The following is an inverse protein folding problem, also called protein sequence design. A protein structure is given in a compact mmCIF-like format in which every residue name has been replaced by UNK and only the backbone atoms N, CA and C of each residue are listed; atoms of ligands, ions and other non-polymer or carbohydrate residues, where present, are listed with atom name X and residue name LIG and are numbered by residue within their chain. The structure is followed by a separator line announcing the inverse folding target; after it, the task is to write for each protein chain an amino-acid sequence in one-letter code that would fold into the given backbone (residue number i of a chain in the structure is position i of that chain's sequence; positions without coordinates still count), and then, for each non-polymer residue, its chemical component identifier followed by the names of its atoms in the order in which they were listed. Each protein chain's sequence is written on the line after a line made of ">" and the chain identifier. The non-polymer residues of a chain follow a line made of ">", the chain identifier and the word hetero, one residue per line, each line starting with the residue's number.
data_IF_485105883989
#
_entry.id   IF_485105883989
#
_cell.length_a   1.000
_cell.length_b   1.000
_cell.length_c   1.000
_cell.angle_alpha   90.00
_cell.angle_beta   90.00
_cell.angle_gamma   90.00
#
_symmetry.space_group_name_H-M   'P 1'
#
loop_
_entity.id
_entity.type
_entity.pdbx_description
1 polymer ?
#
# COMPACT_ATOMS: atom_id res chain seq x y z
N UNK A 1 -3.07 21.89 -8.05
CA UNK A 1 -2.37 20.58 -9.06
C UNK A 1 -3.84 19.91 -8.88
N UNK A 2 -4.45 19.67 -10.35
CA UNK A 2 -4.70 18.29 -11.17
C UNK A 2 -4.22 16.78 -10.51
N UNK A 3 -4.76 15.79 -10.64
CA UNK A 3 -4.23 14.28 -10.83
C UNK A 3 -3.78 14.11 -11.43
N UNK A 4 -3.97 14.61 -13.57
CA UNK A 4 -3.32 14.32 -14.32
C UNK A 4 -2.17 15.00 -14.47
N UNK A 5 -1.62 16.53 -13.42
CA UNK A 5 -1.01 17.20 -13.70
C UNK A 5 -0.06 16.11 -12.88
N UNK A 6 -0.40 16.03 -11.88
CA UNK A 6 0.76 15.01 -10.96
C UNK A 6 1.09 14.03 -11.54
N UNK A 7 0.13 13.05 -12.23
CA UNK A 7 0.70 12.00 -12.83
C UNK A 7 1.16 12.15 -13.89
N UNK A 8 1.37 13.30 -14.40
CA UNK A 8 2.08 13.22 -15.83
C UNK A 8 3.69 13.87 -15.15
N UNK A 9 3.76 14.91 -13.78
CA UNK A 9 5.08 15.16 -12.79
C UNK A 9 5.70 14.63 -12.40
N UNK A 10 5.33 12.80 -12.42
CA UNK A 10 5.74 12.10 -11.35
C UNK A 10 5.72 11.20 -12.15
N UNK A 11 5.66 10.77 -13.44
CA UNK A 11 5.61 9.64 -14.60
C UNK A 11 7.20 10.29 -15.34
N UNK A 12 7.41 11.53 -15.32
CA UNK A 12 8.56 12.20 -15.54
C UNK A 12 9.63 12.41 -14.66
N UNK A 13 9.40 12.25 -13.13
CA UNK A 13 10.85 12.14 -12.67
C UNK A 13 11.03 10.89 -12.47
N UNK A 14 10.05 9.66 -12.83
CA UNK A 14 10.72 8.06 -13.31
C UNK A 14 11.09 8.19 -14.24
N UNK A 15 10.33 8.74 -15.40
CA UNK A 15 11.52 8.37 -16.78
C UNK A 15 12.86 9.44 -16.78
N UNK A 16 12.78 10.54 -16.04
CA UNK A 16 14.47 11.17 -15.91
C UNK A 16 15.75 10.05 -15.02
N UNK A 17 14.84 9.31 -13.76
CA UNK A 17 15.42 8.40 -13.42
C UNK A 17 15.93 7.05 -13.95
N UNK A 18 14.78 6.57 -14.78
CA UNK A 18 15.30 5.29 -15.58
C UNK A 18 16.21 5.44 -17.03
N UNK A 19 16.46 6.79 -16.74
CA UNK A 19 17.24 7.10 -18.42
C UNK A 19 16.48 6.18 -19.49
N UNK A 20 17.43 6.29 -20.68
CA UNK A 20 17.01 5.72 -21.55
C UNK A 20 16.78 4.06 -21.88
N UNK A 21 16.62 3.25 -20.43
CA UNK A 21 16.53 1.89 -20.76
C UNK A 21 15.02 1.55 -20.12
N UNK A 22 14.04 1.59 -21.32
CA UNK A 22 12.89 1.09 -20.29
C UNK A 22 12.65 -0.27 -19.49
N UNK A 23 13.73 -0.94 -19.24
CA UNK A 23 13.59 -2.20 -18.56
C UNK A 23 13.61 -2.26 -17.27
N UNK A 24 14.65 -0.93 -16.48
CA UNK A 24 14.28 -0.29 -15.28
C UNK A 24 13.56 0.65 -14.98
N UNK A 25 12.85 0.95 -15.81
CA UNK A 25 11.58 2.35 -15.64
C UNK A 25 10.59 1.80 -14.33
N UNK A 26 10.13 -0.10 -14.35
CA UNK A 26 8.99 -0.23 -13.30
C UNK A 26 10.11 -0.32 -11.96
N UNK A 27 11.17 -1.11 -12.12
CA UNK A 27 11.90 -0.94 -10.88
C UNK A 27 12.10 -0.32 -10.30
N UNK A 28 12.87 1.18 -11.12
CA UNK A 28 12.72 2.78 -10.53
C UNK A 28 11.62 3.38 -9.71
N UNK A 29 10.13 3.07 -10.79
CA UNK A 29 8.90 2.90 -10.52
C UNK A 29 9.04 2.61 -8.35
N UNK A 30 9.10 0.81 -8.41
CA UNK A 30 8.72 0.03 -7.26
C UNK A 30 9.69 0.87 -6.58
N UNK A 31 11.19 0.92 -6.50
CA UNK A 31 11.94 1.64 -5.84
C UNK A 31 11.38 3.21 -5.32
N UNK A 32 11.01 3.80 -6.31
CA UNK A 32 10.61 5.50 -5.29
C UNK A 32 9.29 4.93 -4.71
N UNK A 33 8.49 4.33 -5.13
CA UNK A 33 6.96 4.27 -4.00
C UNK A 33 7.69 3.80 -3.06
N UNK A 34 8.61 2.34 -2.99
CA UNK A 34 9.43 2.03 -1.41
C UNK A 34 9.44 2.92 -0.52
N UNK A 35 10.74 4.08 -1.24
CA UNK A 35 11.19 4.77 -0.56
C UNK A 35 9.99 6.26 0.17
N UNK A 36 9.10 6.39 -1.09
CA UNK A 36 7.70 7.33 -0.13
C UNK A 36 7.30 6.54 0.36
N UNK A 37 6.98 5.03 0.68
CA UNK A 37 6.29 4.32 2.09
C UNK A 37 7.17 4.35 3.34
N UNK A 38 8.70 4.31 2.96
CA UNK A 38 9.62 4.42 4.19
C UNK A 38 9.64 6.46 5.20
N UNK A 39 9.37 7.15 3.67
CA UNK A 39 9.26 8.59 4.19
C UNK A 39 8.18 8.61 4.81
N UNK A 40 6.63 8.05 4.89
CA UNK A 40 5.53 7.83 5.44
C UNK A 40 5.68 7.05 6.65
N UNK A 41 6.66 6.79 7.35
CA UNK A 41 6.97 5.65 8.42
C UNK A 41 5.78 4.59 7.98
N UNK A 42 5.11 4.22 6.91
CA UNK A 42 4.23 2.52 6.31
C UNK A 42 4.87 1.43 6.61
N UNK A 43 6.74 1.66 6.29
CA UNK A 43 7.54 0.58 6.19
C UNK A 43 8.89 0.90 7.19
N UNK A 44 9.99 0.27 8.00
CA UNK A 44 11.03 0.81 7.98
C UNK A 44 12.20 0.62 6.81
N UNK A 45 12.43 -0.37 6.02
CA UNK A 45 13.25 -0.39 4.73
C UNK A 45 12.29 -0.89 3.89
N UNK A 46 12.96 -1.16 2.76
CA UNK A 46 12.76 -2.39 1.81
C UNK A 46 14.14 -2.96 1.13
N UNK A 47 13.90 -4.38 0.62
CA UNK A 47 14.81 -4.63 -0.65
C UNK A 47 14.11 -4.52 -2.25
N UNK A 48 14.67 -4.27 -2.87
CA UNK A 48 14.35 -4.55 -4.00
C UNK A 48 14.43 -5.95 -4.64
N UNK A 49 13.61 -7.10 -5.56
CA UNK A 49 14.01 -8.16 -5.70
C UNK A 49 13.86 -8.96 -7.19
N UNK A 50 12.34 -8.00 -7.62
CA UNK A 50 12.05 -8.20 -8.82
C UNK A 50 12.02 -9.73 -9.74
N UNK A 51 11.91 -10.63 -8.51
CA UNK A 51 11.79 -11.77 -8.98
C UNK A 51 10.05 -12.10 -9.82
N UNK A 52 10.53 -12.54 -10.97
CA UNK A 52 9.44 -13.16 -11.97
C UNK A 52 9.53 -14.72 -12.47
N UNK A 53 8.18 -15.50 -11.75
CA UNK A 53 8.47 -16.70 -12.99
C UNK A 53 7.07 -16.62 -13.29
N UNK A 54 6.46 -15.89 -14.19
CA UNK A 54 5.42 -15.98 -15.31
C UNK A 54 4.73 -17.25 -15.32
N UNK A 55 5.46 -18.47 -16.17
CA UNK A 55 4.97 -19.55 -16.14
C UNK A 55 4.14 -20.36 -15.17
N UNK A 56 4.64 -20.16 -14.06
CA UNK A 56 3.89 -20.36 -12.40
C UNK A 56 3.27 -19.41 -12.09
N UNK A 57 3.28 -18.14 -12.55
CA UNK A 57 2.49 -17.15 -11.85
C UNK A 57 2.62 -16.03 -10.63
N UNK A 58 3.91 -16.32 -10.46
CA UNK A 58 4.39 -15.83 -9.27
C UNK A 58 5.41 -14.45 -9.91
N UNK A 59 5.25 -13.53 -8.52
CA UNK A 59 6.30 -12.45 -8.39
C UNK A 59 6.20 -11.69 -7.47
N UNK A 60 7.26 -11.34 -7.38
CA UNK A 60 7.51 -10.20 -5.87
C UNK A 60 8.44 -9.42 -6.07
N UNK A 61 8.06 -7.81 -6.41
CA UNK A 61 9.24 -6.97 -6.57
C UNK A 61 10.37 -5.97 -5.60
N UNK A 62 9.48 -6.32 -4.28
CA UNK A 62 10.34 -5.98 -3.22
C UNK A 62 9.85 -6.45 -1.92
N UNK A 63 10.31 -6.48 -0.75
CA UNK A 63 10.04 -6.92 0.68
C UNK A 63 10.59 -6.18 1.22
N UNK A 64 10.01 -6.44 2.64
CA UNK A 64 10.62 -5.85 4.05
C UNK A 64 10.24 -7.14 5.43
N UNK A 65 10.83 -7.34 5.87
CA UNK A 65 11.23 -7.61 7.69
C UNK A 65 11.28 -7.00 8.36
N UNK A 66 10.36 -6.87 9.41
CA UNK A 66 10.18 -6.05 10.48
C UNK A 66 10.59 -6.85 11.90
N UNK A 67 11.94 -6.94 12.45
CA UNK A 67 12.14 -7.70 13.02
C UNK A 67 11.86 -7.83 14.71
N UNK A 68 11.55 -6.32 14.65
CA UNK A 68 10.57 -6.39 16.45
C UNK A 68 9.17 -6.38 16.45
N UNK A 69 8.46 -6.16 15.15
CA UNK A 69 6.49 -6.74 15.13
C UNK A 69 6.50 -7.86 14.21
N UNK A 70 7.62 -8.60 14.09
CA UNK A 70 7.46 -10.23 13.10
C UNK A 70 6.88 -9.51 11.95
N UNK A 71 6.53 -8.87 10.88
CA UNK A 71 6.29 -8.77 10.16
C UNK A 71 6.92 -8.60 8.65
N UNK A 72 6.19 -9.43 8.01
CA UNK A 72 6.51 -9.70 6.68
C UNK A 72 5.77 -9.12 5.62
N UNK A 73 6.54 -7.85 5.32
CA UNK A 73 6.01 -7.38 3.73
C UNK A 73 6.30 -7.49 2.77
N UNK A 74 5.73 -7.58 1.51
CA UNK A 74 5.72 -8.08 0.32
C UNK A 74 4.99 -7.31 -0.81
N UNK A 75 6.06 -7.28 -1.73
CA UNK A 75 5.35 -5.78 -2.46
C UNK A 75 5.31 -6.49 -4.11
N UNK A 76 3.96 -6.27 -4.82
CA UNK A 76 4.21 -6.23 -6.42
C UNK A 76 3.79 -5.33 -6.92
N UNK A 77 4.17 -4.62 -7.97
CA UNK A 77 4.18 -3.63 -8.95
C UNK A 77 3.10 -4.09 -10.53
N UNK A 78 2.30 -3.66 -10.42
CA UNK A 78 1.71 -3.12 -11.88
C UNK A 78 1.60 -1.67 -12.53
N UNK A 79 2.78 -1.69 -13.04
CA UNK A 79 3.07 -0.83 -13.77
C UNK A 79 2.57 -0.79 -15.28
N UNK A 80 2.03 0.72 -15.38
CA UNK A 80 1.57 0.83 -17.21
C UNK A 80 2.46 1.79 -18.05
N UNK A 81 2.97 1.62 -18.88
CA UNK A 81 3.79 2.62 -20.25
C UNK A 81 2.95 3.55 -20.57
N UNK A 82 2.14 4.15 -20.33
CA UNK A 82 0.81 4.99 -20.78
C UNK A 82 1.02 6.48 -20.77
N UNK A 83 0.43 7.14 -21.37
CA UNK A 83 0.73 8.98 -21.34
C UNK A 83 -0.64 9.23 -20.33
N UNK A 84 -1.22 8.27 -20.47
CA UNK A 84 -2.71 8.56 -19.51
C UNK A 84 -2.92 8.25 -18.13
N UNK A 85 -3.83 8.44 -17.53
CA UNK A 85 -4.13 7.94 -16.30
C UNK A 85 -5.01 6.98 -16.47
N UNK A 86 -4.32 5.70 -16.74
CA UNK A 86 -6.01 4.58 -16.43
C UNK A 86 -6.50 4.12 -15.44
N UNK A 87 -7.08 2.97 -15.40
CA UNK A 87 -7.93 2.56 -14.33
C UNK A 87 -7.43 0.98 -14.52
N UNK A 88 -7.21 0.85 -12.77
CA UNK A 88 -7.26 -0.58 -12.36
C UNK A 88 -8.30 -1.23 -11.97
N UNK A 89 -8.73 -2.32 -12.72
CA UNK A 89 -9.80 -2.80 -12.23
C UNK A 89 -9.88 -4.21 -11.54
N UNK A 90 -11.04 -4.93 -10.10
CA UNK A 90 -10.35 -5.62 -9.32
C UNK A 90 -9.81 -7.06 -9.53
N UNK A 91 -10.28 -7.27 -10.79
CA UNK A 91 -9.94 -8.55 -11.61
C UNK A 91 -8.70 -8.91 -11.57
N UNK A 92 -7.56 -7.51 -11.93
CA UNK A 92 -6.08 -7.12 -11.93
C UNK A 92 -5.26 -7.10 -10.34
N UNK A 93 -5.98 -6.10 -9.85
CA UNK A 93 -5.60 -6.22 -8.16
C UNK A 93 -6.18 -7.47 -7.82
N UNK A 94 -6.71 -8.52 -8.03
CA UNK A 94 -6.70 -10.07 -7.65
C UNK A 94 -5.68 -10.57 -7.90
N UNK A 95 -5.44 -10.78 -9.42
CA UNK A 95 -4.57 -11.19 -10.20
C UNK A 95 -2.81 -10.87 -9.38
N UNK A 96 -3.11 -9.60 -9.48
CA UNK A 96 -1.22 -9.45 -8.57
C UNK A 96 -1.32 -9.91 -7.16
N UNK A 97 -2.27 -9.78 -6.71
CA UNK A 97 -1.91 -10.47 -5.00
C UNK A 97 -2.45 -11.91 -4.62
N UNK A 98 -2.83 -12.96 -5.77
CA UNK A 98 -2.51 -13.91 -5.69
C UNK A 98 -0.61 -14.31 -6.57
N UNK A 99 -0.66 -13.50 -7.16
CA UNK A 99 0.97 -13.85 -7.37
C UNK A 99 1.99 -13.64 -6.16
N UNK A 100 1.59 -12.78 -5.55
CA UNK A 100 2.28 -12.52 -3.89
C UNK A 100 2.28 -14.16 -3.45
N UNK A 101 0.69 -14.07 -2.89
CA UNK A 101 0.14 -15.16 -2.17
C UNK A 101 1.08 -16.50 -2.11
N UNK A 102 1.57 -16.84 -3.86
CA UNK A 102 1.96 -18.13 -4.17
C UNK A 102 3.23 -17.68 -4.23
N UNK A 103 3.91 -16.62 -4.31
CA UNK A 103 5.55 -16.60 -3.84
C UNK A 103 5.55 -16.84 -2.32
N UNK A 104 4.65 -16.71 -1.47
CA UNK A 104 4.97 -16.30 -0.02
C UNK A 104 4.63 -18.19 0.13
N UNK A 105 3.72 -18.62 -0.12
CA UNK A 105 2.97 -20.20 -0.12
C UNK A 105 4.02 -20.77 -0.12
N UNK A 106 4.58 -21.17 -1.75
CA UNK A 106 5.88 -21.84 -2.24
C UNK A 106 7.23 -21.54 -0.91
N UNK A 107 7.68 -20.43 -0.75
CA UNK A 107 9.05 -20.29 -0.03
C UNK A 107 8.15 -21.12 1.37
N UNK A 108 7.29 -21.61 1.87
CA UNK A 108 6.86 -21.94 3.27
C UNK A 108 7.94 -23.40 3.08
N UNK A 109 8.02 -23.95 2.18
CA UNK A 109 8.40 -25.40 1.39
C UNK A 109 9.61 -25.50 1.14
N UNK A 110 11.02 -26.39 2.14
CA UNK A 110 11.98 -26.35 1.13
C UNK A 110 12.46 -26.81 -0.26
N UNK A 111 11.52 -27.65 -0.85
CA UNK A 111 11.32 -27.70 -2.19
C UNK A 111 11.53 -26.56 -2.75
N UNK A 112 11.03 -25.56 -2.91
CA UNK A 112 10.87 -24.55 -3.48
C UNK A 112 12.21 -23.53 -3.46
N UNK A 113 12.80 -23.25 -2.38
CA UNK A 113 14.02 -23.17 -1.98
C UNK A 113 15.11 -24.02 -2.91
N UNK A 114 15.21 -24.69 -2.80
CA UNK A 114 15.96 -26.02 -3.03
C UNK A 114 15.98 -26.08 -4.96
N UNK A 115 14.99 -25.93 -5.57
CA UNK A 115 14.72 -25.50 -6.67
C UNK A 115 14.75 -24.09 -7.15
N UNK A 116 14.91 -23.31 -6.68
CA UNK A 116 15.57 -21.80 -7.03
C UNK A 116 17.28 -21.80 -7.28
N UNK A 117 17.52 -21.19 -8.31
CA UNK A 117 18.81 -21.41 -8.41
C UNK A 117 19.21 -19.97 -7.03
N UNK A 118 20.38 -20.42 -6.33
CA UNK A 118 21.15 -19.03 -5.70
C UNK A 118 20.92 -18.03 -6.02
N UNK A 119 21.78 -17.38 -6.98
CA UNK A 119 22.14 -16.32 -8.09
C UNK A 119 20.15 -15.46 -8.21
N UNK A 120 20.09 -16.33 -8.17
CA UNK A 120 17.76 -15.80 -8.70
C UNK A 120 17.86 -14.60 -7.56
N UNK A 121 17.11 -13.41 -8.55
CA UNK A 121 16.56 -12.30 -7.71
C UNK A 121 15.76 -12.53 -6.64
N UNK A 122 14.54 -13.72 -6.26
CA UNK A 122 13.79 -14.07 -4.96
C UNK A 122 14.64 -15.07 -4.28
N UNK A 123 15.91 -15.47 -3.95
CA UNK A 123 16.08 -16.71 -3.16
C UNK A 123 16.94 -16.15 -1.77
N UNK A 124 17.39 -15.55 -2.19
CA UNK A 124 17.56 -14.57 -0.53
C UNK A 124 16.00 -14.37 0.12
N UNK A 125 14.68 -14.19 -0.34
CA UNK A 125 13.66 -13.55 -0.15
C UNK A 125 13.07 -15.01 0.70
N UNK A 126 13.15 -15.78 -0.39
CA UNK A 126 12.64 -17.75 -0.24
C UNK A 126 13.27 -18.20 1.37
N UNK A 127 14.76 -17.88 1.14
CA UNK A 127 15.59 -18.59 2.02
C UNK A 127 14.93 -17.65 3.75
N UNK A 128 15.00 -16.45 3.72
CA UNK A 128 14.42 -15.99 4.64
C UNK A 128 12.96 -16.26 5.27
N UNK A 129 12.18 -16.52 4.54
CA UNK A 129 10.57 -17.02 4.42
C UNK A 129 10.95 -18.44 5.52
N UNK A 130 11.26 -19.20 4.63
CA UNK A 130 11.52 -20.62 4.77
C UNK A 130 12.02 -20.30 6.58
N UNK A 131 13.30 -20.02 6.81
CA UNK A 131 13.78 -20.09 8.19
C UNK A 131 12.80 -19.22 9.15
N UNK A 132 12.44 -18.18 8.91
CA UNK A 132 11.44 -17.35 9.84
C UNK A 132 9.97 -18.12 10.49
N UNK A 133 9.68 -19.42 8.94
CA UNK A 133 8.72 -19.89 8.93
C UNK A 133 8.94 -21.17 9.85
N UNK A 134 10.31 -21.61 10.07
CA UNK A 134 10.91 -22.54 10.77
C UNK A 134 10.90 -22.44 12.25
N UNK A 135 11.25 -20.97 12.75
CA UNK A 135 11.66 -20.12 13.49
C UNK A 135 9.96 -19.52 14.29
N UNK A 136 9.06 -19.67 13.66
CA UNK A 136 8.18 -19.62 14.06
C UNK A 136 7.98 -17.83 14.64
N UNK A 137 8.64 -17.03 13.85
CA UNK A 137 8.76 -15.40 13.41
C UNK A 137 8.44 -14.64 12.86
N UNK A 138 7.04 -15.02 12.27
CA UNK A 138 6.07 -14.47 11.25
C UNK A 138 4.73 -14.26 12.20
N UNK A 139 4.55 -13.20 12.65
CA UNK A 139 3.36 -13.15 13.36
C UNK A 139 2.72 -12.10 12.36
N UNK A 140 2.50 -11.81 11.06
CA UNK A 140 1.40 -11.49 10.47
C UNK A 140 2.36 -11.33 9.45
N UNK A 141 1.67 -11.01 7.73
CA UNK A 141 2.23 -10.97 6.19
C UNK A 141 1.24 -9.19 5.87
N UNK A 142 1.98 -8.93 5.41
CA UNK A 142 1.23 -7.95 4.32
C UNK A 142 1.45 -7.57 2.94
N UNK A 143 0.94 -8.15 2.04
CA UNK A 143 0.58 -7.98 0.79
C UNK A 143 0.62 -6.63 0.21
N UNK A 144 1.29 -6.26 -0.73
CA UNK A 144 1.66 -4.74 -0.95
C UNK A 144 0.97 -4.47 -2.53
N UNK A 145 0.13 -3.93 -3.18
CA UNK A 145 0.29 -3.82 -5.06
C UNK A 145 0.69 -2.18 -5.01
N UNK A 146 1.55 -1.86 -5.58
CA UNK A 146 2.14 -0.77 -6.21
C UNK A 146 1.50 -0.42 -7.72
N UNK A 147 0.90 1.04 -7.68
CA UNK A 147 0.67 0.85 -8.79
C UNK A 147 0.49 2.25 -9.29
N UNK A 148 1.01 2.73 -10.78
CA UNK A 148 1.02 4.12 -11.24
C UNK A 148 -0.38 4.50 -11.96
N UNK A 149 -1.22 3.68 -12.02
CA UNK A 149 -2.88 4.01 -12.69
C UNK A 149 -3.36 4.16 -11.58
N UNK A 150 -5.00 4.47 -11.58
CA UNK A 150 -5.94 4.90 -10.70
C UNK A 150 -6.88 3.67 -10.24
N UNK A 151 -7.16 3.03 -9.12
CA UNK A 151 -7.72 2.32 -8.57
C UNK A 151 -9.37 2.55 -9.04
N UNK A 152 -9.82 1.59 -9.62
CA UNK A 152 -11.26 1.74 -9.68
C UNK A 152 -12.18 1.92 -8.59
N UNK A 153 -13.23 2.83 -8.56
CA UNK A 153 -14.20 3.34 -7.50
C UNK A 153 -15.01 1.86 -6.92
N UNK A 154 -14.62 0.97 -7.57
CA UNK A 154 -15.85 -0.28 -7.50
C UNK A 154 -14.89 -2.06 -7.10
N UNK A 155 -13.82 -1.50 -6.42
CA UNK A 155 -12.61 -2.34 -5.96
C UNK A 155 -13.72 -2.09 -4.65
N UNK A 156 -14.06 -3.16 -4.60
CA UNK A 156 -14.58 -3.72 -2.88
C UNK A 156 -13.27 -4.03 -1.77
N UNK A 157 -13.44 -3.58 -0.86
CA UNK A 157 -12.42 -4.67 0.46
C UNK A 157 -12.09 -5.66 0.30
N UNK A 158 -10.57 -6.00 -0.35
CA UNK A 158 -10.39 -7.30 0.05
C UNK A 158 -10.44 -7.78 1.24
N UNK A 159 -10.79 -9.19 1.09
CA UNK A 159 -11.01 -9.76 2.13
C UNK A 159 -9.55 -10.54 3.06
N UNK A 160 -9.40 -10.00 3.94
CA UNK A 160 -8.25 -10.42 4.72
C UNK A 160 -8.39 -11.93 4.84
N UNK A 161 -7.63 -12.85 4.48
CA UNK A 161 -7.57 -13.90 4.21
C UNK A 161 -6.55 -14.54 4.79
N UNK A 162 -6.85 -15.61 5.80
CA UNK A 162 -5.32 -16.29 6.30
C UNK A 162 -4.49 -17.35 5.20
N UNK A 163 -3.30 -16.96 5.13
CA UNK A 163 -2.85 -18.43 4.00
C UNK A 163 -2.08 -19.30 4.49
N UNK A 164 -1.90 -20.32 4.51
CA UNK A 164 -1.14 -21.36 5.28
C UNK A 164 -1.12 -21.19 6.63
N UNK A 165 -1.88 -20.46 7.43
CA UNK A 165 -1.94 -20.14 9.08
C UNK A 165 -1.50 -18.84 9.33
N UNK A 166 -1.17 -18.08 9.11
CA UNK A 166 -0.55 -16.91 8.63
C UNK A 166 -1.54 -15.64 8.27
N UNK A 167 -1.66 -15.09 9.46
CA UNK A 167 -2.35 -13.94 9.16
C UNK A 167 -2.32 -12.99 8.33
N UNK A 168 -2.73 -12.53 7.20
CA UNK A 168 -2.88 -11.54 6.11
C UNK A 168 -3.48 -10.46 6.11
N UNK A 169 -2.87 -9.35 5.48
CA UNK A 169 -3.03 -7.76 4.93
C UNK A 169 -3.16 -7.60 3.64
N UNK A 170 -3.83 -6.73 3.13
CA UNK A 170 -3.50 -6.18 1.81
C UNK A 170 -3.95 -4.70 1.88
N UNK A 171 -3.09 -4.13 1.28
CA UNK A 171 -3.12 -2.86 0.82
C UNK A 171 -2.59 -2.26 -0.73
N UNK A 172 -3.43 -1.43 -0.96
CA UNK A 172 -3.30 -0.74 -2.64
C UNK A 172 -2.47 0.50 -2.58
N UNK A 173 -1.41 1.01 -2.83
CA UNK A 173 -0.88 2.37 -3.69
C UNK A 173 -0.73 2.52 -5.14
N UNK A 174 -1.95 3.57 -4.94
CA UNK A 174 -2.66 3.74 -6.63
C UNK A 174 -1.97 5.21 -6.00
N UNK A 175 -2.02 5.76 -7.48
CA UNK A 175 -1.42 7.34 -7.62
C UNK A 175 -2.63 8.22 -7.20
N UNK A 176 -3.38 7.79 -7.12
CA UNK A 176 -4.65 8.67 -6.52
C UNK A 176 -4.57 9.19 -4.69
N UNK A 177 -3.69 7.81 -4.21
CA UNK A 177 -3.46 8.12 -2.64
C UNK A 177 -2.11 8.60 -2.43
N UNK A 178 -1.36 8.39 -3.56
CA UNK A 178 0.03 9.26 -3.51
C UNK A 178 -0.43 10.90 -3.55
N UNK A 179 -1.28 11.26 -4.38
CA UNK A 179 -1.73 12.58 -5.15
C UNK A 179 -2.37 13.14 -3.28
N UNK A 180 -3.33 11.84 -3.09
CA UNK A 180 -4.29 13.12 -1.98
C UNK A 180 -2.91 13.19 -0.44
N UNK A 181 -2.18 12.29 -0.63
CA UNK A 181 -0.87 12.47 0.68
C UNK A 181 -0.24 13.66 0.60
N UNK A 182 0.17 13.61 -0.92
CA UNK A 182 1.40 15.30 -0.98
C UNK A 182 0.45 16.14 -0.92
N UNK A 183 -0.89 16.32 -1.89
CA UNK A 183 -1.51 17.30 -1.82
C UNK A 183 -2.00 17.83 -0.22
N UNK A 184 -2.33 16.81 0.87
CA UNK A 184 -2.64 16.98 2.24
C UNK A 184 -1.95 17.46 2.65
N UNK A 185 -0.55 16.89 2.54
CA UNK A 185 1.00 17.56 3.12
C UNK A 185 1.13 19.06 2.82
N UNK A 186 0.41 19.43 1.87
CA UNK A 186 0.91 20.82 1.16
C UNK A 186 -0.59 21.63 1.59
N UNK A 187 -1.42 21.15 1.79
CA UNK A 187 -2.63 22.01 1.94
C UNK A 187 -3.38 21.06 3.70
N UNK A 188 -3.34 22.18 4.18
CA UNK A 188 -4.31 21.56 5.73
C UNK A 188 -5.44 21.48 4.83
N UNK A 189 -6.21 20.83 4.15
CA UNK A 189 -7.91 20.62 3.69
C UNK A 189 -8.47 20.66 5.13
N UNK A 190 -9.43 21.65 5.37
CA UNK A 190 -10.07 21.63 6.10
C UNK A 190 -11.39 20.54 6.21
N UNK A 191 -11.86 19.39 6.70
CA UNK A 191 -12.47 18.21 6.52
C UNK A 191 -13.73 18.72 6.61
N UNK A 192 -14.58 19.53 5.83
CA UNK A 192 -15.73 19.60 5.69
C UNK A 192 -16.54 18.39 5.31
N UNK A 193 -17.21 17.99 7.00
CA UNK A 193 -18.10 16.97 6.85
C UNK A 193 -19.30 17.36 7.19
N UNK A 194 -20.18 16.96 6.58
CA UNK A 194 -21.48 17.47 6.14
C UNK A 194 -22.51 16.56 7.10
N UNK A 195 -22.42 16.47 8.45
CA UNK A 195 -22.61 15.58 9.15
C UNK A 195 -24.52 15.91 9.01
N UNK A 196 -25.62 17.00 8.32
CA UNK A 196 -26.34 17.12 8.20
C UNK A 196 -27.22 15.54 7.37
N UNK A 197 -26.53 15.11 6.50
CA UNK A 197 -26.99 13.77 5.61
C UNK A 197 -27.16 12.60 6.79
N UNK A 198 -26.39 12.43 7.63
CA UNK A 198 -26.30 11.59 8.55
C UNK A 198 -26.59 11.25 9.84
N UNK A 199 -26.99 12.59 10.48
CA UNK A 199 -28.04 12.79 11.49
C UNK A 199 -28.81 14.04 11.31
N UNK A 200 -30.03 13.67 10.94
CA UNK A 200 -31.24 15.03 11.05
C UNK A 200 -30.96 15.97 12.37
N UNK A 201 -30.74 15.21 13.51
CA UNK A 201 -30.74 15.97 14.76
C UNK A 201 -29.16 16.74 15.21
N UNK A 202 -27.91 16.37 14.33
CA UNK A 202 -26.76 17.11 14.68
C UNK A 202 -25.74 15.64 15.45
N UNK A 203 -24.69 15.83 15.73
CA UNK A 203 -23.79 15.30 16.47
C UNK A 203 -23.93 16.13 18.05
N UNK A 204 -24.32 14.60 19.14
CA UNK A 204 -24.16 15.63 20.56
C UNK A 204 -23.15 15.16 21.30
N UNK A 205 -22.99 16.89 21.25
CA UNK A 205 -21.76 16.98 21.64
C UNK A 205 -21.52 16.28 22.84
N UNK A 206 -19.52 15.55 22.89
CA UNK A 206 -19.94 15.04 24.25
C UNK A 206 -19.18 16.09 25.31
N UNK A 207 -19.50 16.03 26.20
CA UNK A 207 -19.14 17.42 27.83
C UNK A 207 -17.56 17.22 27.93
N UNK A 208 -16.70 17.98 27.44
CA UNK A 208 -15.52 17.66 27.80
C UNK A 208 -15.75 17.73 29.61
N UNK A 209 -14.90 17.31 30.26
CA UNK A 209 -14.72 17.02 31.84
C UNK A 209 -13.50 17.86 32.31
N UNK A 210 -13.14 19.23 32.06
CA UNK A 210 -12.24 19.78 32.85
C UNK A 210 -12.17 20.59 33.74
N UNK A 211 -12.19 20.70 34.77
CA UNK A 211 -12.83 21.09 36.11
C UNK A 211 -13.36 22.46 36.34
N UNK A 212 -14.27 22.53 36.55
CA UNK A 212 -15.08 23.97 36.84
C UNK A 212 -14.88 25.41 35.44
N UNK A 213 -15.44 24.99 34.52
CA UNK A 213 -15.99 25.35 33.43
C UNK A 213 -16.69 24.54 32.38
N UNK A 214 -17.95 24.73 31.74
CA UNK A 214 -18.03 24.40 30.59
C UNK A 214 -18.22 24.96 29.62
N UNK A 215 -16.99 24.78 28.53
CA UNK A 215 -17.19 25.41 27.21
C UNK A 215 -17.13 24.94 26.11
N UNK A 216 -18.44 24.72 25.31
CA UNK A 216 -18.35 24.20 24.31
C UNK A 216 -17.33 24.68 23.06
N UNK A 217 -16.31 23.88 23.09
CA UNK A 217 -15.83 24.20 21.42
C UNK A 217 -16.48 23.93 19.76
N UNK A 218 -16.87 25.05 19.73
CA UNK A 218 -17.21 25.67 18.28
C UNK A 218 -16.22 25.21 17.14
N UNK A 219 -16.51 23.76 16.52
CA UNK A 219 -15.73 24.23 15.13
C UNK A 219 -16.62 24.83 14.23
N UNK A 220 -15.98 25.96 13.36
CA UNK A 220 -16.76 26.81 12.47
C UNK A 220 -17.64 25.82 11.53
N UNK A 221 -19.05 25.78 12.13
CA UNK A 221 -19.87 25.43 11.46
C UNK A 221 -21.10 25.44 11.74
N UNK A 222 -22.33 26.26 11.24
CA UNK A 222 -23.68 26.85 12.05
C UNK A 222 -24.56 25.68 12.95
N UNK A 223 -24.25 25.75 13.86
CA UNK A 223 -24.65 25.58 14.99
C UNK A 223 -26.12 26.50 15.60
N UNK A 224 -27.31 26.05 15.40
CA UNK A 224 -28.24 26.75 16.12
C UNK A 224 -28.22 26.58 17.43
N UNK A 225 -28.44 27.54 18.49
CA UNK A 225 -28.35 27.43 20.26
C UNK A 225 -29.99 26.75 20.15
N UNK A 226 -30.00 25.91 20.50
CA UNK A 226 -31.39 25.75 21.22
C UNK A 226 -30.98 24.88 22.34
N UNK A 227 -31.04 25.48 23.94
CA UNK A 227 -31.61 25.36 24.87
C UNK A 227 -30.60 24.37 25.93
N UNK A 228 -29.45 25.12 26.42
CA UNK A 228 -28.69 24.80 27.74
C UNK A 228 -29.64 24.14 28.95
#
# INVERSE_FOLDING_TARGET
>A
MSIDDFYTEFMQDIYARSGAEQNFTEAVFTERICDFLVDQATIENYVYSGYKNSPRGIRVDAWDYNNDTEVLSLFVTDFRFSGELETLQNTEVIRNFRRLEKFFSESLNIKFLIALEESAPGYELAREIYDKNKSKSISRVQFFLLTNIQLSNRVSAISKNDIDGYSCTYDIWDISRLFRIESSGRAREDVVIDFQKILPEGIPCLPAFTGSDKFCLLSSGNARRNNC
#
